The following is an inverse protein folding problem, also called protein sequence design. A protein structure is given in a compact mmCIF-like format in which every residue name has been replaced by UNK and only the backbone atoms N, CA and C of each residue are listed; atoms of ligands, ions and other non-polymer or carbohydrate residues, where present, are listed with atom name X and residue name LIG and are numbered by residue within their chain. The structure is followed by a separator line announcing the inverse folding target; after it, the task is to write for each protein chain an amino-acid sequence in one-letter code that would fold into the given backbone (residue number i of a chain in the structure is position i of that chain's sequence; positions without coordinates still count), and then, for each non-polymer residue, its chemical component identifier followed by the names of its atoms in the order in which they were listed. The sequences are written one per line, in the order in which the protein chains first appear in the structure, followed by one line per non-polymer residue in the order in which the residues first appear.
data_IF_463155837384
#
_entry.id   IF_463155837384
#
_cell.length_a   1.000
_cell.length_b   1.000
_cell.length_c   1.000
_cell.angle_alpha   90.00
_cell.angle_beta   90.00
_cell.angle_gamma   90.00
#
_symmetry.space_group_name_H-M   'P 1'
#
loop_
_entity.id
_entity.type
_entity.pdbx_description
1 polymer ?
#
# COMPACT_ATOMS: atom_id res chain seq x y z
N UNK A 1 36.78 -17.06 -4.21
CA UNK A 1 34.82 -16.85 -3.70
C UNK A 1 34.47 -16.11 -3.00
N UNK A 2 34.30 -14.95 -3.11
CA UNK A 2 33.62 -13.61 -1.85
C UNK A 2 32.88 -13.03 -2.94
N UNK A 3 31.45 -13.71 -3.66
CA UNK A 3 30.44 -12.76 -3.98
C UNK A 3 29.80 -12.57 -2.59
N UNK A 4 30.31 -11.19 -2.15
CA UNK A 4 29.36 -10.61 -1.10
C UNK A 4 28.75 -9.26 -2.23
N UNK A 5 27.45 -9.78 -1.88
CA UNK A 5 26.34 -9.34 -3.00
C UNK A 5 26.68 -7.83 -2.55
N UNK A 6 27.34 -6.93 -3.81
CA UNK A 6 26.75 -5.46 -3.80
C UNK A 6 25.43 -5.68 -3.74
N UNK A 7 24.61 -5.40 -3.13
CA UNK A 7 23.21 -4.56 -3.59
C UNK A 7 24.04 -3.39 -4.30
N UNK A 8 23.92 -3.17 -5.15
CA UNK A 8 24.34 -2.03 -6.08
C UNK A 8 23.43 -0.81 -5.28
N UNK A 9 23.99 0.71 -5.46
CA UNK A 9 23.06 1.66 -5.38
C UNK A 9 21.57 1.82 -6.12
N UNK A 10 22.26 1.03 -7.13
CA UNK A 10 20.74 1.05 -8.60
C UNK A 10 19.29 0.35 -7.88
N UNK A 11 19.96 -0.65 -6.45
CA UNK A 11 18.90 -1.89 -6.35
C UNK A 11 18.27 -1.43 -5.30
N UNK A 12 18.00 -0.28 -4.70
CA UNK A 12 17.32 0.48 -3.63
C UNK A 12 16.06 1.43 -4.56
N UNK A 13 16.67 1.99 -5.45
CA UNK A 13 15.37 2.70 -6.21
C UNK A 13 14.41 1.88 -6.99
N UNK A 14 15.07 0.44 -7.23
CA UNK A 14 14.02 -0.34 -8.13
C UNK A 14 13.45 -1.35 -6.99
N UNK A 15 13.83 -1.91 -5.86
CA UNK A 15 13.31 -1.71 -4.72
C UNK A 15 11.95 -1.45 -4.57
N UNK A 16 11.94 -0.09 -4.03
CA UNK A 16 10.76 0.90 -3.49
C UNK A 16 9.90 1.14 -4.97
N UNK A 17 10.53 1.02 -6.03
CA UNK A 17 9.60 0.97 -7.26
C UNK A 17 8.79 -0.09 -7.33
N UNK A 18 9.30 -1.32 -7.14
CA UNK A 18 8.58 -2.51 -7.16
C UNK A 18 7.90 -2.33 -5.69
N UNK A 19 7.69 -2.24 -4.59
CA UNK A 19 6.53 -2.11 -4.01
C UNK A 19 6.15 -1.34 -4.01
N UNK A 20 6.24 0.21 -4.36
CA UNK A 20 5.32 0.88 -5.05
C UNK A 20 4.38 0.41 -6.28
N UNK A 21 5.09 -0.13 -7.20
CA UNK A 21 4.18 -0.42 -8.27
C UNK A 21 2.95 -2.15 -7.67
N UNK A 22 3.38 -2.58 -6.38
CA UNK A 22 2.32 -3.71 -6.17
C UNK A 22 1.47 -2.79 -5.08
N UNK A 23 1.66 -1.92 -4.50
CA UNK A 23 1.08 -1.47 -3.44
C UNK A 23 -0.40 -1.17 -4.27
N UNK A 24 0.10 -0.06 -5.53
CA UNK A 24 -1.20 0.51 -6.28
C UNK A 24 -1.99 -0.23 -6.92
N UNK A 25 -1.08 -1.46 -7.51
CA UNK A 25 -1.82 -2.15 -7.82
C UNK A 25 -2.77 -2.67 -7.28
N UNK A 26 -2.81 -2.83 -5.98
CA UNK A 26 -3.91 -3.10 -4.77
C UNK A 26 -4.41 -2.45 -4.54
N UNK A 27 -4.42 -0.86 -4.79
CA UNK A 27 -5.39 0.09 -4.34
C UNK A 27 -6.16 0.09 -5.44
N UNK A 28 -5.85 -0.19 -6.64
CA UNK A 28 -6.47 -0.42 -8.23
C UNK A 28 -7.78 -1.39 -7.74
N UNK A 29 -6.97 -2.39 -7.49
CA UNK A 29 -8.05 -3.34 -6.94
C UNK A 29 -8.73 -3.38 -6.50
N UNK A 30 -8.54 -2.67 -4.86
CA UNK A 30 -9.85 -1.78 -4.01
C UNK A 30 -11.16 -1.24 -4.96
N UNK A 31 -10.27 -0.21 -5.79
CA UNK A 31 -11.13 0.62 -6.22
C UNK A 31 -12.19 0.40 -7.55
N UNK A 32 -11.44 -0.92 -8.00
CA UNK A 32 -12.61 -1.66 -9.09
C UNK A 32 -13.55 -2.13 -8.56
N UNK A 33 -12.92 -2.87 -7.47
CA UNK A 33 -14.21 -3.61 -6.23
C UNK A 33 -15.14 -2.47 -5.77
N UNK A 34 -14.79 -1.46 -5.06
CA UNK A 34 -15.66 -0.54 -4.81
C UNK A 34 -16.53 0.21 -5.55
N UNK A 35 -16.77 0.40 -7.22
CA UNK A 35 -17.30 0.62 -8.16
C UNK A 35 -18.08 -0.50 -8.52
N UNK A 36 -18.02 -1.84 -8.11
CA UNK A 36 -18.55 -3.23 -8.42
C UNK A 36 -19.97 -2.88 -7.48
N UNK A 37 -19.32 -3.01 -6.12
CA UNK A 37 -20.22 -3.89 -5.34
C UNK A 37 -20.19 -2.76 -4.10
N UNK A 38 -20.00 -1.85 -4.12
CA UNK A 38 -20.22 -0.36 -3.01
C UNK A 38 -19.56 -0.77 -1.89
N UNK A 39 -20.23 -0.56 -0.70
CA UNK A 39 -19.99 -0.67 0.90
C UNK A 39 -20.69 -1.67 1.07
N UNK A 40 -21.74 -2.28 1.06
CA UNK A 40 -21.70 -3.59 1.60
C UNK A 40 -21.94 -5.21 1.31
N UNK A 41 -21.44 -5.21 -0.05
CA UNK A 41 -20.87 -6.08 -0.55
C UNK A 41 -19.67 -6.10 -0.89
N UNK A 42 -18.77 -5.51 -0.54
CA UNK A 42 -17.46 -5.04 -0.92
C UNK A 42 -16.37 -6.20 -0.18
N UNK A 43 -16.67 -6.98 1.18
CA UNK A 43 -16.15 -7.87 1.65
C UNK A 43 -15.91 -9.22 1.10
N UNK A 44 -17.23 -9.20 0.63
CA UNK A 44 -18.00 -10.26 0.24
C UNK A 44 -17.31 -10.93 -1.13
N UNK A 45 -16.93 -10.05 -2.05
CA UNK A 45 -16.66 -10.02 -3.09
C UNK A 45 -15.27 -9.50 -3.49
N UNK A 46 -14.26 -9.09 -2.42
CA UNK A 46 -13.36 -9.14 -2.39
C UNK A 46 -11.99 -10.55 -2.59
N UNK A 47 -11.52 -10.75 -3.54
CA UNK A 47 -10.50 -11.74 -3.74
C UNK A 47 -9.02 -10.97 -4.48
N UNK A 48 -7.64 -11.74 -3.69
CA UNK A 48 -7.57 -11.85 -2.48
C UNK A 48 -8.67 -11.07 -1.29
N UNK A 49 -8.97 -11.28 -0.20
CA UNK A 49 -9.23 -10.11 1.07
C UNK A 49 -8.27 -9.68 1.46
N UNK A 50 -9.14 -8.31 1.80
CA UNK A 50 -8.40 -7.22 2.41
C UNK A 50 -7.63 -7.48 3.64
N UNK A 51 -7.67 -8.59 4.37
CA UNK A 51 -6.77 -9.33 5.20
C UNK A 51 -5.56 -9.91 4.63
N UNK A 52 -5.43 -10.75 3.86
CA UNK A 52 -4.48 -11.36 3.24
C UNK A 52 -3.54 -10.14 2.53
N UNK A 53 -4.27 -9.37 1.87
CA UNK A 53 -3.80 -8.12 1.10
C UNK A 53 -2.63 -7.25 1.92
N UNK A 54 -3.03 -7.42 3.44
CA UNK A 54 -2.45 -6.02 4.54
C UNK A 54 -1.46 -7.21 4.86
N UNK A 55 -1.39 -8.50 4.95
CA UNK A 55 -0.40 -9.49 5.74
C UNK A 55 0.13 -9.73 4.49
N UNK A 56 -0.01 -9.59 3.37
CA UNK A 56 0.81 -9.38 2.17
C UNK A 56 1.82 -8.43 2.22
N UNK A 57 1.63 -7.17 3.31
CA UNK A 57 2.56 -6.03 2.77
C UNK A 57 3.33 -5.74 4.15
N UNK A 58 2.74 -6.53 5.33
CA UNK A 58 3.51 -6.20 6.67
C UNK A 58 5.05 -5.91 6.64
N UNK A 59 5.55 -7.07 5.64
CA UNK A 59 7.17 -6.78 5.40
C UNK A 59 7.80 -5.40 4.90
N UNK A 60 6.82 -5.48 3.93
CA UNK A 60 7.24 -4.09 3.11
C UNK A 60 6.65 -2.89 3.70
N UNK A 61 5.85 -2.75 4.62
CA UNK A 61 5.84 -1.65 5.60
C UNK A 61 6.60 -1.63 6.65
N UNK A 62 7.20 -2.58 6.98
CA UNK A 62 8.46 -2.55 7.75
C UNK A 62 9.51 -2.28 7.46
N UNK A 63 10.12 -2.61 5.94
CA UNK A 63 11.25 -1.93 5.49
C UNK A 63 10.87 -0.39 5.07
N UNK A 64 10.00 -0.27 4.51
CA UNK A 64 9.49 1.40 4.38
C UNK A 64 9.90 2.51 5.51
N UNK A 65 9.52 1.47 6.70
CA UNK A 65 9.60 2.66 7.91
C UNK A 65 11.40 2.64 8.01
N UNK A 66 12.50 1.37 7.59
CA UNK A 66 13.74 1.43 8.18
C UNK A 66 14.32 2.36 7.21
N UNK A 67 13.79 2.24 6.28
CA UNK A 67 14.51 3.36 5.06
C UNK A 67 14.31 4.87 5.31
N UNK A 68 12.71 4.82 5.50
CA UNK A 68 12.79 6.30 6.16
C UNK A 68 13.65 6.67 7.76
N UNK A 69 13.05 6.34 8.64
CA UNK A 69 13.79 6.22 9.44
C UNK A 69 15.49 6.42 9.59
N UNK A 70 15.93 5.79 8.08
CA UNK A 70 17.56 5.81 8.16
C UNK A 70 17.86 7.46 7.89
N UNK A 71 16.97 7.93 7.20
CA UNK A 71 17.50 9.24 6.39
C UNK A 71 18.23 9.40 5.19
N UNK A 72 18.28 8.23 4.66
CA UNK A 72 19.72 8.21 3.56
C UNK A 72 18.83 7.61 2.14
N UNK A 73 17.36 8.76 2.52
CA UNK A 73 16.74 8.17 1.35
C UNK A 73 16.80 9.84 0.37
N UNK A 74 17.39 9.48 -0.98
CA UNK A 74 17.05 10.67 -1.76
C UNK A 74 15.30 11.20 -1.28
N UNK A 75 15.19 12.65 -2.10
CA UNK A 75 13.81 13.31 -2.64
C UNK A 75 12.91 12.67 -2.57
N UNK A 76 13.15 11.69 -4.05
CA UNK A 76 12.15 11.38 -4.75
C UNK A 76 11.79 9.88 -3.95
N UNK A 77 13.07 9.11 -3.73
CA UNK A 77 12.77 7.75 -3.37
C UNK A 77 11.57 7.89 -1.27
N UNK A 78 12.31 8.83 -0.68
CA UNK A 78 11.54 9.45 0.57
C UNK A 78 9.79 9.64 -0.15
N UNK A 79 9.74 10.15 -0.73
CA UNK A 79 8.40 10.53 -1.64
C UNK A 79 7.13 9.33 -1.75
N UNK A 80 8.31 8.41 -2.90
CA UNK A 80 7.76 7.21 -3.07
C UNK A 80 7.86 6.14 -1.71
N UNK A 81 8.58 5.92 -1.13
CA UNK A 81 8.09 5.47 0.67
C UNK A 81 6.95 5.69 1.33
N UNK A 82 7.04 6.84 1.53
CA UNK A 82 5.75 7.51 2.08
C UNK A 82 4.54 7.22 1.52
N UNK A 83 4.37 7.63 0.00
CA UNK A 83 2.98 7.21 -0.64
C UNK A 83 2.61 6.10 -0.50
N UNK A 84 4.15 4.86 -0.30
CA UNK A 84 3.50 3.54 -0.24
C UNK A 84 3.15 3.05 1.42
N UNK A 85 3.83 3.46 2.05
CA UNK A 85 2.92 3.65 3.45
C UNK A 85 1.67 4.05 3.85
N UNK A 86 1.52 5.15 3.26
CA UNK A 86 0.22 6.22 3.71
C UNK A 86 -1.03 5.08 2.87
N UNK A 87 -0.58 4.63 1.80
CA UNK A 87 -1.39 3.51 1.07
C UNK A 87 -2.06 2.06 1.73
N UNK A 88 -0.92 1.87 2.59
CA UNK A 88 -0.82 0.49 3.21
C UNK A 88 -1.82 1.09 4.71
N UNK A 89 -1.51 1.87 5.25
CA UNK A 89 -2.15 2.43 6.40
C UNK A 89 -3.67 2.42 5.98
N UNK A 90 -4.02 3.34 4.55
CA UNK A 90 -5.69 3.25 4.94
C UNK A 90 -6.01 2.02 4.15
N UNK A 91 -5.26 1.26 3.92
CA UNK A 91 -5.81 -0.41 3.64
C UNK A 91 -6.28 -1.08 5.32
N UNK A 92 -5.07 -1.07 5.82
CA UNK A 92 -5.96 -1.15 7.15
C UNK A 92 -6.71 -0.49 7.98
N UNK A 93 -7.13 0.78 7.29
CA UNK A 93 -8.10 1.64 8.18
C UNK A 93 -9.38 1.47 7.50
N UNK A 94 -9.34 0.91 6.58
CA UNK A 94 -10.52 0.65 5.24
C UNK A 94 -10.97 -0.65 6.19
N UNK A 95 -9.81 -1.63 6.01
CA UNK A 95 -10.61 -2.79 6.92
C UNK A 95 -10.82 -3.02 8.22
N UNK A 96 -10.54 -1.55 9.15
CA UNK A 96 -11.20 -1.65 10.51
C UNK A 96 -12.50 -0.63 10.19
N UNK A 97 -13.07 0.12 9.42
CA UNK A 97 -13.97 1.00 9.27
C UNK A 97 -14.87 -0.10 8.23
N UNK A 98 -14.59 -1.41 7.66
CA UNK A 98 -15.66 -2.29 7.19
C UNK A 98 -15.79 -3.34 8.59
N UNK A 99 -15.00 -3.59 8.96
CA UNK A 99 -15.30 -4.63 10.53
C UNK A 99 -15.98 -3.90 11.34
N UNK A 100 -16.02 -2.18 11.65
CA UNK A 100 -17.44 -1.69 12.50
C UNK A 100 -18.20 -1.41 11.80
N UNK A 101 -18.40 -1.29 10.46
CA UNK A 101 -19.34 -1.04 9.51
C UNK A 101 -19.95 0.27 9.91
N UNK A 102 -18.29 1.25 9.54
CA UNK A 102 -18.29 2.42 9.63
C UNK A 102 -18.55 3.17 7.83
N UNK A 103 -19.41 3.19 7.24
CA UNK A 103 -19.16 3.48 6.28
C UNK A 103 -18.89 4.80 5.64
N UNK A 104 -19.02 5.99 6.11
CA UNK A 104 -18.64 7.13 5.94
C UNK A 104 -16.91 7.19 6.12
N UNK A 105 -16.06 6.55 7.11
CA UNK A 105 -14.80 6.35 7.11
C UNK A 105 -14.67 5.84 5.75
N UNK A 106 -15.11 4.83 5.90
CA UNK A 106 -15.04 3.84 4.40
C UNK A 106 -14.96 4.21 3.20
N UNK A 107 -15.80 5.30 2.69
CA UNK A 107 -16.04 6.50 1.87
C UNK A 107 -15.02 7.26 1.94
N UNK A 108 -14.96 8.14 2.47
CA UNK A 108 -13.43 8.98 3.09
C UNK A 108 -12.59 8.21 2.85
N UNK A 109 -11.59 7.13 2.73
CA UNK A 109 -10.69 6.06 2.80
C UNK A 109 -10.45 6.01 1.32
N UNK A 110 -12.10 5.24 0.60
CA UNK A 110 -11.67 5.48 -0.75
C UNK A 110 -11.73 6.42 -1.66
N UNK A 111 -12.30 7.78 -1.28
CA UNK A 111 -11.76 9.19 -1.70
C UNK A 111 -10.35 9.07 -1.68
N UNK A 112 -9.85 9.19 -0.62
CA UNK A 112 -8.23 9.85 -0.21
C UNK A 112 -7.43 8.40 -1.25
N UNK A 113 -7.74 7.50 -1.35
CA UNK A 113 -6.73 6.23 -1.78
C UNK A 113 -7.36 6.53 -3.70
N UNK A 114 -8.53 6.65 -4.26
CA UNK A 114 -8.81 7.22 -5.41
C UNK A 114 -7.46 8.39 -5.89
N UNK A 115 -7.30 9.52 -4.92
CA UNK A 115 -6.88 10.54 -5.25
C UNK A 115 -5.06 10.18 -5.05
N UNK A 116 -4.43 9.42 -4.16
CA UNK A 116 -3.48 8.78 -4.44
C UNK A 116 -2.88 8.13 -5.89
N UNK A 117 -4.31 7.42 -6.24
CA UNK A 117 -3.76 6.62 -7.38
C UNK A 117 -3.80 7.38 -8.49
N UNK A 118 -4.28 8.54 -8.57
CA UNK A 118 -3.45 9.39 -9.78
C UNK A 118 -2.31 9.93 -9.58
N UNK A 119 -1.64 10.39 -8.72
CA UNK A 119 -0.30 10.60 -8.17
C UNK A 119 0.80 9.51 -8.92
#
# INVERSE_FOLDING_TARGET
MNEETRLTEDALPELLGRIWNRVIGQVNTLLRAHETFEFFNFLENLNPSLEEVIKGFEFADFALTKFVESGDLEHDEMRQAINAKQCILKMKLLSNALAVQNQDEYTKIMQELKQQAQI
#
